data_IF_083742337357
#
_entry.id   IF_083742337357
#
_cell.length_a   1.000
_cell.length_b   1.000
_cell.length_c   1.000
_cell.angle_alpha   90.00
_cell.angle_beta   90.00
_cell.angle_gamma   90.00
#
_symmetry.space_group_name_H-M   'P 1'
#
loop_
_entity.id
_entity.type
_entity.pdbx_description
1 polymer ?
#
# COMPACT_ATOMS: atom_id res chain seq x y z
N UNK A 1 14.23 -35.87 17.62
CA UNK A 1 12.18 -37.12 17.69
C UNK A 1 11.53 -35.75 17.48
N UNK A 2 11.73 -35.57 16.10
CA UNK A 2 10.70 -34.35 15.29
C UNK A 2 10.46 -35.24 13.97
N UNK A 3 9.73 -36.26 14.18
CA UNK A 3 9.12 -37.26 12.77
C UNK A 3 7.73 -36.24 13.22
N UNK A 4 7.95 -35.26 12.67
CA UNK A 4 7.04 -34.18 11.87
C UNK A 4 5.75 -35.37 11.04
N UNK A 5 4.54 -35.53 11.36
CA UNK A 5 4.03 -36.80 10.67
C UNK A 5 3.82 -35.67 9.18
N UNK A 6 4.33 -36.23 7.97
CA UNK A 6 4.40 -35.37 6.80
C UNK A 6 2.78 -35.04 6.60
N UNK A 7 2.65 -34.05 6.50
CA UNK A 7 1.00 -33.83 6.78
C UNK A 7 0.28 -33.95 5.79
N UNK A 8 -0.30 -34.95 6.26
CA UNK A 8 -1.42 -35.93 4.64
C UNK A 8 -1.74 -35.00 4.04
N UNK A 9 -1.71 -34.81 2.86
CA UNK A 9 -2.05 -34.18 1.60
C UNK A 9 -3.56 -35.10 1.14
N UNK A 10 -4.91 -34.36 0.73
CA UNK A 10 -5.48 -34.43 -0.05
C UNK A 10 -5.38 -36.14 -0.87
N UNK A 11 -4.32 -35.33 -2.05
CA UNK A 11 -3.64 -36.48 -2.69
C UNK A 11 -3.17 -37.77 -1.97
N UNK A 12 -2.91 -37.63 -0.75
CA UNK A 12 -2.19 -39.15 -0.39
C UNK A 12 -3.49 -39.94 0.37
N UNK A 13 -4.91 -39.09 0.59
CA UNK A 13 -5.81 -39.77 0.97
C UNK A 13 -6.76 -40.26 -0.28
N UNK A 14 -6.43 -39.61 -1.40
CA UNK A 14 -7.19 -40.80 -2.66
C UNK A 14 -6.29 -42.05 -3.03
N UNK A 15 -4.72 -42.09 -3.06
CA UNK A 15 -3.97 -43.03 -2.95
C UNK A 15 -4.64 -44.07 -2.21
N UNK A 16 -4.81 -43.73 -0.67
CA UNK A 16 -5.06 -44.84 0.48
C UNK A 16 -5.87 -45.23 -0.22
N UNK A 17 -7.45 -44.21 -0.22
CA UNK A 17 -8.80 -45.00 -0.58
C UNK A 17 -8.50 -45.91 -1.70
N UNK A 18 -7.71 -45.63 -2.83
CA UNK A 18 -7.27 -46.79 -3.90
C UNK A 18 -6.89 -47.87 -3.35
N UNK A 19 -5.96 -47.84 -2.81
CA UNK A 19 -5.02 -49.34 -2.31
C UNK A 19 -6.15 -49.68 -1.36
N UNK A 20 -7.01 -49.34 -0.12
CA UNK A 20 -7.96 -49.64 0.39
C UNK A 20 -9.46 -50.32 -0.25
N UNK A 21 -9.71 -50.21 -1.65
CA UNK A 21 -10.79 -49.74 -2.69
C UNK A 21 -10.25 -51.66 -3.28
N UNK A 22 -8.80 -51.69 -3.79
CA UNK A 22 -8.75 -53.06 -4.31
C UNK A 22 -8.55 -54.01 -3.38
N UNK A 23 -8.12 -53.70 -2.12
CA UNK A 23 -8.19 -54.61 -1.17
C UNK A 23 -10.24 -55.30 -0.53
N UNK A 24 -10.77 -54.54 -0.84
CA UNK A 24 -11.99 -54.70 -0.98
C UNK A 24 -12.61 -55.27 -2.08
N UNK A 25 -11.72 -55.20 -3.30
CA UNK A 25 -12.43 -55.94 -4.05
C UNK A 25 -12.27 -57.44 -3.88
N UNK A 26 -10.45 -57.32 -3.96
CA UNK A 26 -10.41 -58.82 -3.42
C UNK A 26 -10.97 -59.42 -2.62
N UNK A 27 -11.91 -59.07 -1.70
CA UNK A 27 -12.53 -60.02 -0.33
C UNK A 27 -13.79 -59.91 -1.13
N UNK A 28 -14.74 -58.94 -2.00
CA UNK A 28 -16.09 -59.18 -2.28
C UNK A 28 -15.58 -60.69 -3.20
N UNK A 29 -14.82 -60.58 -4.00
CA UNK A 29 -14.42 -61.68 -4.75
C UNK A 29 -14.51 -62.99 -4.34
N UNK A 30 -13.67 -63.10 -3.25
CA UNK A 30 -13.68 -64.29 -2.35
C UNK A 30 -15.18 -64.46 -1.54
N UNK A 31 -15.31 -63.67 -0.74
CA UNK A 31 -16.19 -63.68 0.75
C UNK A 31 -17.49 -63.38 0.31
N UNK A 32 -18.13 -62.49 -0.77
CA UNK A 32 -18.92 -61.94 -1.26
C UNK A 32 -19.65 -60.52 -0.91
N UNK A 33 -20.51 -59.86 -1.46
CA UNK A 33 -20.51 -58.69 -1.28
C UNK A 33 -21.19 -58.41 -0.03
N UNK A 34 -22.18 -59.19 0.70
CA UNK A 34 -22.95 -58.68 1.94
C UNK A 34 -22.31 -58.70 3.04
N UNK A 35 -21.54 -59.75 3.43
CA UNK A 35 -21.07 -59.01 4.58
C UNK A 35 -19.78 -58.10 4.48
N UNK A 36 -19.57 -57.49 3.54
CA UNK A 36 -18.63 -56.47 3.27
C UNK A 36 -19.07 -55.00 3.11
N UNK A 37 -20.46 -55.18 2.52
CA UNK A 37 -20.63 -53.86 2.22
C UNK A 37 -21.24 -52.69 3.64
N UNK A 38 -21.20 -53.22 5.07
CA UNK A 38 -21.63 -52.71 6.27
C UNK A 38 -20.34 -51.94 6.87
N UNK A 39 -19.20 -52.85 6.38
CA UNK A 39 -17.75 -52.29 6.88
C UNK A 39 -17.27 -51.39 5.50
N UNK A 40 -17.80 -51.80 4.57
CA UNK A 40 -17.26 -50.33 3.19
C UNK A 40 -17.48 -48.92 3.56
N UNK A 41 -18.93 -49.00 3.59
CA UNK A 41 -19.58 -48.06 4.54
C UNK A 41 -19.13 -47.16 5.11
N UNK A 42 -18.56 -47.86 6.54
CA UNK A 42 -17.80 -46.99 7.54
C UNK A 42 -16.40 -46.93 7.50
N UNK A 43 -16.00 -47.71 6.64
CA UNK A 43 -14.60 -47.27 6.01
C UNK A 43 -14.60 -45.83 4.96
N UNK A 44 -15.59 -45.52 4.22
CA UNK A 44 -15.96 -44.78 3.19
C UNK A 44 -15.97 -43.44 4.01
N UNK A 45 -16.86 -43.40 5.24
CA UNK A 45 -17.11 -42.37 6.37
C UNK A 45 -15.95 -41.94 6.77
N UNK A 46 -15.14 -43.15 7.30
CA UNK A 46 -13.49 -42.98 7.48
C UNK A 46 -12.97 -41.85 6.96
N UNK A 47 -13.00 -42.49 5.59
CA UNK A 47 -12.16 -41.77 4.46
C UNK A 47 -12.59 -40.75 4.07
N UNK A 48 -13.79 -39.90 4.33
CA UNK A 48 -14.46 -38.45 3.67
C UNK A 48 -14.15 -37.96 5.31
N UNK A 49 -13.90 -38.45 6.13
CA UNK A 49 -13.56 -37.48 7.52
C UNK A 49 -12.15 -37.25 7.34
N UNK A 50 -10.93 -38.27 7.02
CA UNK A 50 -9.93 -37.91 6.72
C UNK A 50 -9.32 -36.73 5.60
N UNK A 51 -10.51 -37.01 4.56
CA UNK A 51 -10.26 -35.85 3.83
C UNK A 51 -10.67 -35.09 3.94
N UNK A 52 -11.64 -34.59 5.05
CA UNK A 52 -11.85 -32.95 5.40
C UNK A 52 -10.98 -32.81 6.53
N UNK A 53 -9.88 -33.62 7.28
CA UNK A 53 -8.70 -33.08 7.89
C UNK A 53 -7.84 -32.97 6.80
N UNK A 54 -7.17 -33.86 5.67
CA UNK A 54 -6.41 -33.50 4.81
C UNK A 54 -6.71 -31.95 4.30
N UNK A 55 -8.00 -31.65 3.79
CA UNK A 55 -8.30 -30.37 2.97
C UNK A 55 -8.33 -29.29 3.80
N UNK A 56 -8.55 -29.32 5.28
CA UNK A 56 -7.72 -28.32 6.11
C UNK A 56 -7.17 -28.15 6.39
N UNK A 57 -6.31 -29.09 6.23
CA UNK A 57 -4.71 -28.87 6.77
C UNK A 57 -3.74 -28.27 5.92
N UNK A 58 -3.91 -28.88 3.97
CA UNK A 58 -3.42 -28.10 3.38
C UNK A 58 -4.29 -26.74 2.91
N UNK A 59 -5.23 -26.34 3.30
CA UNK A 59 -5.59 -24.71 4.00
C UNK A 59 -4.65 -24.26 4.78
N UNK A 60 -4.90 -24.53 5.97
CA UNK A 60 -3.95 -23.92 6.99
C UNK A 60 -2.17 -23.81 6.88
N UNK A 61 -2.10 -25.25 5.52
CA UNK A 61 -0.19 -24.97 5.48
C UNK A 61 -0.19 -24.04 3.97
N UNK A 62 -1.34 -23.62 3.56
CA UNK A 62 -1.01 -22.26 2.32
C UNK A 62 -1.57 -21.33 3.37
N UNK A 63 -1.74 -21.02 4.15
CA UNK A 63 -2.02 -20.11 5.34
C UNK A 63 -0.94 -19.51 5.55
N UNK A 64 -0.55 -20.86 6.80
CA UNK A 64 1.41 -20.65 6.88
C UNK A 64 2.54 -20.36 5.54
N UNK A 65 2.38 -20.77 4.70
CA UNK A 65 3.36 -20.33 3.64
C UNK A 65 2.95 -18.65 3.45
N UNK A 66 1.86 -18.00 3.24
CA UNK A 66 1.24 -16.90 2.90
C UNK A 66 1.75 -15.53 3.87
N UNK A 67 1.70 -16.61 5.10
CA UNK A 67 1.98 -15.64 6.62
C UNK A 67 3.68 -15.40 6.45
N UNK A 68 3.84 -16.59 6.17
CA UNK A 68 5.88 -16.72 6.19
C UNK A 68 6.45 -15.51 4.76
N UNK A 69 5.77 -15.93 3.81
CA UNK A 69 6.30 -15.12 2.77
C UNK A 69 5.95 -13.49 2.80
N UNK A 70 4.71 -13.15 3.44
CA UNK A 70 4.59 -11.73 4.01
C UNK A 70 5.64 -11.64 4.92
N UNK A 71 5.69 -12.21 6.44
CA UNK A 71 6.76 -11.96 6.94
C UNK A 71 8.45 -11.54 6.31
N UNK A 72 8.36 -12.52 5.49
CA UNK A 72 9.80 -12.17 4.77
C UNK A 72 10.06 -10.71 3.74
N UNK A 73 8.88 -10.76 3.29
CA UNK A 73 8.58 -9.07 2.42
C UNK A 73 8.92 -8.36 3.82
N UNK A 74 8.14 -8.29 5.03
CA UNK A 74 7.53 -7.08 5.74
C UNK A 74 9.36 -6.95 6.62
N UNK A 75 10.09 -7.99 6.67
CA UNK A 75 11.95 -7.56 7.21
C UNK A 75 12.32 -7.29 6.54
N UNK A 76 12.19 -7.39 4.91
CA UNK A 76 13.21 -6.81 3.76
C UNK A 76 12.50 -5.79 3.75
N UNK A 77 11.47 -4.63 3.62
CA UNK A 77 10.91 -3.42 3.92
C UNK A 77 11.26 -2.85 4.60
N UNK A 78 11.78 -3.24 5.80
CA UNK A 78 11.71 -3.04 7.33
C UNK A 78 13.65 -2.77 7.33
N UNK A 79 14.40 -3.84 6.24
CA UNK A 79 15.82 -3.57 6.53
C UNK A 79 16.36 -2.53 5.31
N UNK A 80 14.95 -2.59 4.32
CA UNK A 80 15.38 -1.42 3.22
C UNK A 80 15.32 0.08 3.70
N UNK A 81 14.14 0.26 4.61
CA UNK A 81 14.07 1.63 5.18
C UNK A 81 14.60 2.06 6.26
N UNK A 82 15.68 1.27 6.94
CA UNK A 82 16.40 1.06 7.98
C UNK A 82 18.10 1.60 7.37
N UNK A 83 18.47 1.19 6.12
CA UNK A 83 19.34 1.40 5.85
C UNK A 83 19.26 2.82 5.14
N UNK A 84 18.10 3.02 4.44
CA UNK A 84 17.30 4.60 3.60
C UNK A 84 17.74 5.89 4.66
N UNK A 85 17.48 5.38 5.95
CA UNK A 85 17.49 5.98 7.70
C UNK A 85 18.75 6.62 7.50
N UNK A 86 19.70 5.23 7.22
CA UNK A 86 21.44 4.83 7.99
C UNK A 86 21.85 6.26 6.81
N UNK A 87 21.53 5.96 5.43
CA UNK A 87 21.98 6.81 4.08
C UNK A 87 21.67 8.35 5.08
N UNK A 88 20.47 8.67 5.15
CA UNK A 88 19.93 10.10 5.42
C UNK A 88 20.57 10.91 6.44
N UNK A 89 20.61 9.85 7.44
CA UNK A 89 21.59 10.22 8.67
C UNK A 89 22.70 10.57 8.17
N UNK A 90 23.72 9.70 7.78
CA UNK A 90 24.91 9.86 7.07
C UNK A 90 25.08 11.23 6.06
N UNK A 91 24.15 11.68 5.70
CA UNK A 91 23.97 13.05 4.32
C UNK A 91 24.16 13.81 5.66
N UNK A 92 23.17 13.95 6.42
CA UNK A 92 22.90 14.77 7.17
C UNK A 92 24.17 15.24 8.41
N UNK A 93 24.57 14.13 8.85
CA UNK A 93 26.10 14.41 9.00
C UNK A 93 27.17 14.93 8.49
N UNK A 94 27.21 14.49 7.36
CA UNK A 94 28.27 15.42 6.46
C UNK A 94 27.90 16.65 5.84
N UNK A 95 26.51 17.16 5.77
CA UNK A 95 26.25 18.65 5.53
C UNK A 95 26.28 19.43 7.06
N UNK A 96 26.35 18.49 8.36
CA UNK A 96 26.67 19.45 9.44
C UNK A 96 28.14 19.58 9.60
N UNK A 97 29.02 18.92 8.93
CA UNK A 97 31.01 19.02 8.95
C UNK A 97 31.09 19.85 7.92
N UNK A 98 30.61 20.13 6.80
CA UNK A 98 31.00 21.15 5.97
C UNK A 98 30.33 22.20 6.42
N UNK A 99 28.76 22.57 7.11
CA UNK A 99 28.48 23.74 7.69
C UNK A 99 29.53 24.45 8.72
N UNK A 100 29.65 23.15 9.46
CA UNK A 100 31.13 23.61 10.76
C UNK A 100 32.42 24.15 9.95
N UNK A 101 32.81 23.47 8.99
CA UNK A 101 34.02 24.06 8.23
C UNK A 101 33.58 25.35 7.97
N UNK A 102 32.37 25.09 6.95
CA UNK A 102 32.19 26.53 6.54
C UNK A 102 32.07 27.94 7.61
N UNK A 103 31.72 27.43 8.67
CA UNK A 103 31.73 28.02 10.02
C UNK A 103 33.28 28.83 10.67
N UNK A 104 33.71 27.90 10.50
CA UNK A 104 35.61 27.99 10.90
C UNK A 104 36.38 28.65 10.08
N UNK A 105 35.96 28.63 8.77
CA UNK A 105 36.67 29.39 7.52
C UNK A 105 36.35 30.54 7.53
N UNK A 106 34.69 31.28 7.58
CA UNK A 106 34.47 32.33 8.22
C UNK A 106 34.86 32.95 8.95
N UNK A 107 35.00 32.50 10.34
CA UNK A 107 35.45 33.30 11.21
C UNK A 107 37.25 33.21 11.16
N UNK A 108 38.18 32.19 10.56
CA UNK A 108 39.06 32.62 10.12
C UNK A 108 39.22 34.02 9.45
N UNK A 109 38.16 34.17 8.04
CA UNK A 109 37.97 35.44 7.57
C UNK A 109 38.15 36.14 8.46
N UNK A 110 37.31 36.31 9.11
CA UNK A 110 36.85 37.41 10.09
C UNK A 110 37.81 37.82 11.15
N UNK A 111 38.37 37.19 11.45
CA UNK A 111 39.56 37.41 12.78
C UNK A 111 40.29 38.33 11.44
N UNK A 112 41.17 37.70 10.56
CA UNK A 112 42.29 37.62 9.52
C UNK A 112 41.56 39.76 9.33
N UNK A 113 40.50 39.74 8.96
CA UNK A 113 39.95 40.75 8.53
C UNK A 113 39.87 41.67 9.66
N UNK A 114 39.48 41.82 11.03
CA UNK A 114 39.90 42.55 11.70
C UNK A 114 41.20 42.76 12.74
N UNK A 115 42.42 41.96 12.54
CA UNK A 115 43.53 41.93 12.45
C UNK A 115 44.26 42.98 11.78
N UNK A 116 44.23 42.80 10.33
CA UNK A 116 43.95 44.17 9.35
C UNK A 116 43.73 45.35 9.69
N UNK A 117 42.04 45.57 9.80
CA UNK A 117 41.43 46.90 10.62
C UNK A 117 42.48 47.34 11.32
N UNK A 118 42.58 46.32 12.46
CA UNK A 118 43.78 47.14 13.87
C UNK A 118 44.78 47.49 13.56
N UNK A 119 45.42 46.69 12.41
CA UNK A 119 46.52 46.87 11.86
C UNK A 119 47.03 48.17 11.11
N UNK A 120 45.93 48.74 10.16
CA UNK A 120 45.69 50.08 9.96
C UNK A 120 45.40 50.74 10.13
N UNK A 121 44.36 50.82 11.67
CA UNK A 121 44.15 51.93 12.76
C UNK A 121 45.54 52.09 12.93
N UNK A 122 46.48 51.39 13.44
CA UNK A 122 47.37 51.38 14.36
C UNK A 122 48.56 52.16 13.13
N UNK A 123 48.40 52.25 12.11
CA UNK A 123 49.55 52.65 11.11
C UNK A 123 48.87 54.12 10.94
N UNK A 124 47.40 54.20 10.83
CA UNK A 124 46.60 55.48 10.78
C UNK A 124 47.41 57.00 11.78
N UNK A 125 46.89 56.20 13.15
CA UNK A 125 47.74 56.78 14.25
C UNK A 125 48.96 57.21 14.36
N UNK A 126 49.92 56.15 13.79
CA UNK A 126 51.32 56.37 13.57
C UNK A 126 51.74 57.45 13.00
N UNK A 127 50.99 57.52 11.51
CA UNK A 127 50.62 58.40 10.20
C UNK A 127 50.13 60.12 11.28
N UNK A 128 49.28 59.94 11.87
CA UNK A 128 48.66 61.21 12.36
C UNK A 128 49.80 62.10 13.29
N UNK A 129 50.11 60.69 14.49
CA UNK A 129 51.68 61.25 14.70
C UNK A 129 52.57 62.02 14.48
N UNK A 130 52.93 61.36 13.12
CA UNK A 130 54.17 62.04 12.28
C UNK A 130 53.79 63.41 11.37
N UNK A 131 52.21 63.27 11.28
CA UNK A 131 51.50 64.49 10.32
C UNK A 131 51.72 65.85 11.30
N UNK A 132 51.20 65.31 12.88
CA UNK A 132 51.72 66.48 14.04
C UNK A 132 53.05 67.34 14.18
N UNK A 133 53.75 66.08 14.09
CA UNK A 133 55.19 66.68 14.50
C UNK A 133 56.47 66.97 12.81
N UNK A 134 55.75 67.93 11.82
CA UNK A 134 57.00 68.88 11.36
C UNK A 134 56.29 69.22 10.01
N UNK A 135 56.42 70.24 10.30
CA UNK A 135 56.36 71.13 8.86
C UNK A 135 57.76 71.89 9.46
N UNK A 136 58.43 71.99 7.95
CA UNK A 136 59.41 72.61 7.32
C UNK A 136 60.39 72.36 6.68
N UNK A 137 60.33 72.31 5.24
CA UNK A 137 61.30 72.92 4.36
C UNK A 137 62.40 71.97 3.91
N UNK A 138 63.12 71.84 3.00
CA UNK A 138 63.62 72.96 1.39
C UNK A 138 64.13 72.57 0.22
N UNK A 139 63.39 73.66 -0.83
CA UNK A 139 64.05 73.66 -1.69
C UNK A 139 65.30 73.20 -2.55
N UNK A 140 65.27 72.86 -3.67
CA UNK A 140 66.26 72.66 -4.52
C UNK A 140 66.99 71.02 -5.59
N UNK A 141 66.72 70.71 -6.65
CA UNK A 141 67.50 70.24 -7.66
C UNK A 141 66.65 69.92 -8.95
N UNK A 142 66.55 70.66 -9.92
CA UNK A 142 65.49 70.56 -11.29
C UNK A 142 65.95 69.99 -11.96
N UNK A 143 67.57 68.84 -11.92
CA UNK A 143 68.24 67.97 -12.32
C UNK A 143 68.62 66.60 -11.86
N UNK A 144 67.84 66.28 -10.57
CA UNK A 144 67.90 65.20 -9.69
C UNK A 144 66.70 64.66 -9.88
N UNK A 145 65.57 65.56 -10.10
CA UNK A 145 64.24 65.35 -10.28
C UNK A 145 63.66 65.08 -10.96
N UNK A 146 64.36 64.85 -12.19
CA UNK A 146 63.98 63.99 -13.53
C UNK A 146 64.34 62.74 -13.24
N UNK A 147 65.40 62.12 -12.51
CA UNK A 147 66.06 60.99 -12.40
C UNK A 147 64.94 60.33 -11.53
N UNK A 148 64.76 60.76 -10.59
CA UNK A 148 63.61 60.50 -9.45
C UNK A 148 62.17 60.35 -9.86
N UNK A 149 61.78 61.25 -10.63
CA UNK A 149 61.04 61.30 -11.53
C UNK A 149 60.75 60.22 -12.46
N UNK A 150 61.33 59.58 -13.32
CA UNK A 150 61.75 58.62 -14.16
C UNK A 150 61.49 57.37 -13.34
N UNK A 151 62.27 57.20 -11.97
CA UNK A 151 62.39 56.10 -10.99
C UNK A 151 60.29 55.78 -10.80
N UNK A 152 60.50 57.08 -10.47
CA UNK A 152 58.67 57.15 -9.95
C UNK A 152 57.49 56.39 -11.08
N UNK A 153 57.75 57.00 -12.43
CA UNK A 153 57.41 56.38 -13.40
C UNK A 153 56.94 55.20 -13.36
N UNK A 154 58.38 54.77 -13.35
CA UNK A 154 58.36 53.43 -13.68
C UNK A 154 58.09 52.45 -12.53
N UNK A 155 58.27 53.08 -11.45
CA UNK A 155 57.56 52.09 -10.23
C UNK A 155 55.69 52.26 -10.57
N UNK A 156 55.25 53.40 -11.10
CA UNK A 156 53.70 53.68 -11.00
C UNK A 156 52.83 52.45 -12.25
N UNK A 157 54.19 52.54 -13.63
CA UNK A 157 54.32 51.71 -14.59
C UNK A 157 53.86 50.26 -14.05
N UNK A 158 54.95 50.00 -13.54
CA UNK A 158 55.24 48.86 -12.60
C UNK A 158 53.55 48.03 -12.06
N UNK A 159 53.41 49.12 -11.19
CA UNK A 159 52.05 48.74 -10.21
C UNK A 159 50.91 49.14 -11.10
N UNK A 160 51.07 49.89 -12.24
CA UNK A 160 49.37 49.56 -13.23
C UNK A 160 49.79 48.13 -13.50
N UNK A 161 50.76 47.58 -14.18
CA UNK A 161 50.91 46.36 -14.92
C UNK A 161 50.50 45.35 -13.69
N UNK A 162 51.14 45.13 -12.65
CA UNK A 162 50.41 44.32 -11.64
C UNK A 162 49.20 44.50 -11.62
N UNK A 163 48.62 45.33 -11.54
CA UNK A 163 46.92 45.93 -11.37
C UNK A 163 46.35 45.31 -12.62
N UNK A 164 46.97 45.48 -13.56
CA UNK A 164 46.22 44.76 -14.57
C UNK A 164 46.64 43.18 -14.93
N UNK A 165 47.31 42.85 -14.90
CA UNK A 165 47.78 41.83 -14.13
C UNK A 165 46.83 40.64 -13.20
N UNK A 166 46.45 41.84 -11.94
CA UNK A 166 45.10 41.04 -11.08
C UNK A 166 43.97 41.31 -11.61
N UNK A 167 43.63 42.20 -12.42
CA UNK A 167 41.97 42.24 -12.74
C UNK A 167 42.08 40.97 -13.89
N UNK A 168 42.76 40.73 -15.17
CA UNK A 168 43.13 39.89 -15.50
C UNK A 168 43.02 38.30 -14.93
N UNK A 169 43.37 38.40 -14.10
CA UNK A 169 43.44 37.02 -12.84
C UNK A 169 42.16 37.02 -12.74
N UNK A 170 41.53 38.39 -11.75
CA UNK A 170 39.80 38.07 -11.58
C UNK A 170 39.16 37.87 -12.52
N UNK A 171 39.09 38.09 -14.01
CA UNK A 171 38.32 37.74 -15.01
C UNK A 171 38.08 36.73 -15.17
N UNK A 172 39.19 35.66 -15.25
CA UNK A 172 39.49 34.72 -15.47
C UNK A 172 38.87 33.79 -14.11
N UNK A 173 38.98 34.10 -13.06
CA UNK A 173 38.28 33.31 -12.07
C UNK A 173 36.99 33.93 -11.78
N UNK A 174 36.20 34.49 -12.35
CA UNK A 174 35.07 34.87 -12.46
C UNK A 174 34.32 34.28 -13.46
N UNK A 175 34.79 33.95 -14.69
CA UNK A 175 34.67 33.96 -15.87
C UNK A 175 34.53 31.81 -15.62
N UNK A 176 35.19 31.71 -14.94
CA UNK A 176 35.41 30.28 -13.87
C UNK A 176 34.31 29.96 -13.41
N UNK A 177 33.91 30.84 -12.65
CA UNK A 177 33.07 30.62 -11.63
C UNK A 177 31.39 30.77 -12.58
N UNK A 178 31.09 31.53 -13.27
CA UNK A 178 30.39 31.74 -13.89
C UNK A 178 29.87 30.52 -14.87
N UNK A 179 30.88 29.51 -14.94
CA UNK A 179 31.20 28.42 -16.23
C UNK A 179 30.41 27.30 -14.98
N UNK A 180 31.26 27.50 -13.86
CA UNK A 180 30.48 26.10 -12.55
C UNK A 180 29.05 26.49 -12.08
N UNK A 181 28.90 27.54 -12.59
CA UNK A 181 27.22 27.80 -11.35
C UNK A 181 26.10 27.49 -12.98
N UNK A 182 26.67 27.60 -13.99
CA UNK A 182 25.55 27.50 -15.51
C UNK A 182 25.88 25.53 -15.85
N UNK A 183 27.24 25.27 -15.35
CA UNK A 183 26.99 23.84 -15.20
C UNK A 183 25.94 22.90 -14.01
N UNK A 184 26.01 23.90 -12.98
CA UNK A 184 25.17 23.57 -11.79
C UNK A 184 24.04 23.89 -12.00
N UNK A 185 23.47 24.52 -12.73
CA UNK A 185 22.46 24.94 -13.06
C UNK A 185 21.34 23.98 -13.81
N UNK A 186 22.85 23.39 -15.02
CA UNK A 186 22.10 22.75 -15.61
C UNK A 186 21.72 21.31 -14.40
N UNK A 187 22.80 20.87 -13.89
CA UNK A 187 22.31 19.68 -13.04
C UNK A 187 21.45 19.62 -12.15
N UNK A 188 21.15 20.97 -12.07
CA UNK A 188 19.77 21.15 -11.04
C UNK A 188 18.40 21.01 -11.97
N UNK A 189 18.60 21.66 -13.30
CA UNK A 189 17.34 21.74 -14.01
C UNK A 189 16.96 20.12 -14.06
N UNK A 190 18.17 19.30 -14.79
CA UNK A 190 17.90 18.09 -14.92
C UNK A 190 17.30 17.09 -13.64
N UNK A 191 17.92 17.45 -12.34
CA UNK A 191 17.38 16.77 -11.36
C UNK A 191 15.83 17.30 -11.00
N UNK A 192 15.35 18.43 -11.31
CA UNK A 192 14.37 19.00 -11.15
C UNK A 192 13.35 18.03 -12.12
N UNK A 193 13.87 18.32 -13.82
CA UNK A 193 12.75 17.32 -14.43
C UNK A 193 12.42 16.06 -13.93
N UNK A 194 13.90 15.30 -14.03
CA UNK A 194 13.66 13.63 -13.00
C UNK A 194 12.86 13.73 -11.91
N UNK A 195 13.09 14.33 -10.81
CA UNK A 195 12.01 14.80 -9.36
C UNK A 195 10.70 14.60 -10.09
N UNK A 196 10.50 15.44 -10.90
CA UNK A 196 8.94 15.98 -11.74
C UNK A 196 8.31 14.50 -12.36
N UNK A 197 9.10 14.01 -13.28
CA UNK A 197 8.47 12.74 -13.79
C UNK A 197 8.68 11.51 -12.75
N UNK A 198 9.40 11.53 -11.62
CA UNK A 198 9.02 10.29 -10.77
C UNK A 198 7.96 10.71 -9.93
N UNK A 199 7.63 11.84 -9.65
CA UNK A 199 6.36 12.37 -8.98
C UNK A 199 4.99 11.68 -9.66
N UNK A 200 5.47 12.30 -11.36
CA UNK A 200 4.36 12.04 -11.90
C UNK A 200 3.95 10.47 -11.98
N UNK A 201 4.92 10.08 -12.12
CA UNK A 201 4.92 7.87 -11.95
C UNK A 201 4.59 7.17 -10.60
N UNK A 202 4.72 8.18 -9.72
CA UNK A 202 4.03 7.84 -8.24
C UNK A 202 2.84 7.96 -7.97
N UNK A 203 2.05 9.40 -8.78
CA UNK A 203 0.73 9.27 -8.72
C UNK A 203 0.03 8.43 -9.73
N UNK A 204 0.57 8.02 -10.39
CA UNK A 204 0.03 7.01 -11.51
C UNK A 204 -0.56 5.62 -10.74
N UNK A 205 0.92 4.98 -10.51
CA UNK A 205 1.03 4.01 -8.87
C UNK A 205 0.15 4.08 -8.34
N UNK A 206 -0.25 5.04 -7.33
CA UNK A 206 -0.72 5.57 -6.75
C UNK A 206 -2.37 5.57 -6.76
N UNK A 207 -2.61 5.81 -8.05
CA UNK A 207 -4.11 5.78 -9.06
C UNK A 207 -4.33 4.29 -9.15
N UNK A 208 -3.76 3.69 -9.94
CA UNK A 208 -3.40 2.16 -10.15
C UNK A 208 -3.77 1.41 -8.40
N UNK A 209 -3.11 1.47 -7.41
CA UNK A 209 -3.67 0.72 -6.38
C UNK A 209 -4.78 1.12 -5.67
N UNK A 210 -5.06 2.39 -5.82
CA UNK A 210 -6.35 2.27 -5.66
C UNK A 210 -7.73 1.92 -6.44
N UNK A 211 -7.58 1.80 -7.95
CA UNK A 211 -8.02 1.37 -8.55
C UNK A 211 -8.43 -0.41 -8.55
N UNK A 212 -7.08 -0.95 -8.14
CA UNK A 212 -7.00 -2.45 -7.40
C UNK A 212 -7.91 -2.45 -6.35
N UNK A 213 -7.45 -1.55 -5.26
CA UNK A 213 -8.57 -1.91 -4.08
C UNK A 213 -10.06 -2.04 -3.53
N UNK A 214 -10.18 -0.85 -5.20
CA UNK A 214 -12.03 -0.49 -5.00
C UNK A 214 -12.30 -1.72 -6.05
N UNK A 215 -11.47 -2.32 -6.88
CA UNK A 215 -11.67 -3.99 -7.63
C UNK A 215 -11.65 -5.10 -6.38
N UNK A 216 -10.83 -5.12 -5.91
CA UNK A 216 -11.04 -6.44 -4.91
C UNK A 216 -12.36 -5.95 -3.81
N UNK A 217 -12.61 -4.68 -3.45
CA UNK A 217 -13.73 -4.61 -2.48
C UNK A 217 -15.05 -5.08 -3.22
N UNK A 218 -15.21 -4.73 -4.78
CA UNK A 218 -16.54 -5.06 -5.59
C UNK A 218 -16.69 -6.53 -6.05
N UNK A 219 -15.50 -7.11 -5.62
CA UNK A 219 -15.21 -8.72 -6.03
C UNK A 219 -15.52 -9.43 -4.90
N UNK A 220 -15.19 -8.60 -3.26
CA UNK A 220 -15.23 -9.52 -1.52
C UNK A 220 -16.77 -9.18 -1.91
N UNK A 221 -17.08 -8.11 -1.72
CA UNK A 221 -18.80 -7.84 -1.98
C UNK A 221 -19.43 -8.98 -2.83
N UNK A 222 -19.53 -8.86 -4.39
CA UNK A 222 -19.71 -10.10 -5.18
C UNK A 222 -20.03 -11.56 -4.85
N UNK A 223 -18.68 -11.60 -3.96
CA UNK A 223 -18.45 -13.33 -2.98
C UNK A 223 -19.56 -13.75 -2.34
N UNK A 224 -19.41 -12.14 -1.21
CA UNK A 224 -20.55 -12.38 0.04
C UNK A 224 -21.72 -12.63 -0.37
N UNK A 225 -21.93 -11.72 -1.54
CA UNK A 225 -23.73 -11.77 -1.66
C UNK A 225 -23.87 -13.52 -2.51
N UNK A 226 -23.06 -14.28 -3.09
CA UNK A 226 -23.19 -14.97 -3.56
C UNK A 226 -23.14 -16.14 -2.63
N UNK A 227 -22.60 -15.99 -1.17
CA UNK A 227 -22.09 -17.06 -0.35
C UNK A 227 -23.43 -16.96 0.30
N UNK A 228 -24.44 -15.64 1.05
CA UNK A 228 -25.69 -15.47 1.29
C UNK A 228 -26.63 -15.85 0.73
N UNK A 229 -26.22 -16.13 -0.75
CA UNK A 229 -27.40 -16.91 -2.00
C UNK A 229 -27.70 -18.41 -1.57
N UNK A 230 -26.03 -19.12 -1.53
CA UNK A 230 -25.96 -20.44 -0.92
C UNK A 230 -26.38 -20.86 0.07
N UNK A 231 -26.49 -19.81 1.68
CA UNK A 231 -26.74 -19.77 2.46
C UNK A 231 -28.34 -20.03 2.46
N UNK A 232 -28.81 -19.36 2.07
CA UNK A 232 -30.50 -19.25 1.42
C UNK A 232 -30.95 -20.38 0.50
N UNK A 233 -30.06 -21.16 -0.40
CA UNK A 233 -31.03 -22.56 -1.49
C UNK A 233 -30.62 -23.45 0.15
N UNK A 234 -29.60 -23.59 0.55
CA UNK A 234 -29.26 -24.64 1.54
C UNK A 234 -30.19 -24.56 2.53
N UNK A 235 -30.79 -23.62 3.13
CA UNK A 235 -31.46 -23.60 4.33
C UNK A 235 -33.01 -24.03 3.75
N UNK A 236 -33.54 -23.28 1.87
CA UNK A 236 -34.46 -23.74 1.81
C UNK A 236 -34.86 -25.47 1.56
N UNK A 237 -33.73 -25.67 0.75
CA UNK A 237 -33.24 -27.17 0.81
C UNK A 237 -33.41 -28.24 1.91
N UNK A 238 -33.36 -27.71 2.84
CA UNK A 238 -33.32 -28.09 4.25
C UNK A 238 -34.65 -28.35 4.78
N UNK A 239 -35.38 -27.37 4.78
CA UNK A 239 -37.18 -27.30 4.63
C UNK A 239 -37.57 -28.24 3.75
N UNK A 240 -37.39 -28.33 2.54
CA UNK A 240 -37.80 -28.60 1.64
C UNK A 240 -37.77 -30.26 1.95
N UNK A 241 -36.62 -30.94 2.37
CA UNK A 241 -36.01 -32.24 2.62
C UNK A 241 -37.18 -32.48 3.77
N UNK A 242 -37.39 -31.98 4.97
CA UNK A 242 -38.01 -31.90 5.98
C UNK A 242 -39.47 -32.15 5.74
N UNK A 243 -39.48 -31.04 5.03
CA UNK A 243 -41.24 -31.05 4.34
C UNK A 243 -41.62 -32.43 3.87
N UNK A 244 -40.67 -33.01 2.97
CA UNK A 244 -40.85 -34.45 2.47
C UNK A 244 -40.95 -35.42 3.08
N UNK A 245 -40.30 -35.45 4.48
CA UNK A 245 -39.57 -36.56 5.28
C UNK A 245 -41.27 -36.46 6.36
N UNK A 246 -41.54 -35.44 6.40
CA UNK A 246 -42.94 -35.08 7.10
C UNK A 246 -44.35 -35.56 6.46
N UNK A 247 -43.92 -35.48 5.05
CA UNK A 247 -45.39 -36.18 4.09
C UNK A 247 -44.65 -38.02 4.04
N UNK A 248 -43.72 -38.20 4.12
CA UNK A 248 -43.50 -39.46 3.62
C UNK A 248 -43.89 -40.31 5.24
N UNK A 249 -43.58 -39.98 6.43
CA UNK A 249 -43.70 -40.14 7.64
C UNK A 249 -45.51 -40.27 7.80
N UNK A 250 -46.01 -39.30 7.22
CA UNK A 250 -47.29 -39.38 7.52
C UNK A 250 -48.17 -40.54 6.54
N UNK A 251 -47.77 -40.68 5.38
CA UNK A 251 -47.94 -42.07 4.56
C UNK A 251 -47.31 -43.33 5.39
N UNK A 252 -46.42 -43.48 5.74
CA UNK A 252 -45.80 -44.97 6.59
C UNK A 252 -46.52 -44.89 7.61
N UNK A 253 -46.95 -44.06 8.67
CA UNK A 253 -47.43 -44.29 9.91
C UNK A 253 -49.13 -44.72 9.50
N UNK A 254 -49.42 -44.80 8.35
CA UNK A 254 -50.50 -44.74 8.61
C UNK A 254 -51.19 -43.79 8.62
N UNK A 255 -51.66 -42.62 7.81
CA UNK A 255 -52.74 -41.43 7.95
C UNK A 255 -53.72 -41.99 8.72
N UNK A 256 -53.66 -41.55 9.93
CA UNK A 256 -54.96 -41.82 10.82
C UNK A 256 -56.46 -40.40 10.69
N UNK A 257 -56.85 -41.08 9.76
CA UNK A 257 -57.84 -40.87 9.02
C UNK A 257 -59.06 -40.22 10.18
N UNK A 258 -58.70 -40.54 11.51
CA UNK A 258 -59.91 -40.25 12.52
C UNK A 258 -59.80 -38.66 12.87
N UNK A 259 -60.73 -38.00 12.00
CA UNK A 259 -61.17 -36.73 12.25
C UNK A 259 -61.02 -35.86 11.25
N UNK A 260 -60.29 -36.47 9.90
CA UNK A 260 -59.44 -35.64 8.55
C UNK A 260 -61.28 -36.14 7.62
N UNK A 261 -61.89 -35.19 7.20
CA UNK A 261 -63.14 -34.97 6.09
C UNK A 261 -62.27 -35.51 4.96
N UNK A 262 -62.69 -37.00 4.35
CA UNK A 262 -62.05 -37.53 2.94
C UNK A 262 -62.85 -36.78 2.17
N UNK A 263 -62.38 -35.71 1.22
CA UNK A 263 -62.82 -34.94 -0.04
C UNK A 263 -63.16 -35.09 -1.22
N UNK A 264 -64.33 -35.97 -1.57
CA UNK A 264 -64.72 -36.38 -2.95
C UNK A 264 -64.10 -35.16 -4.01
N UNK A 265 -63.52 -35.79 -4.80
CA UNK A 265 -62.87 -34.52 -6.17
C UNK A 265 -64.33 -34.27 -7.20
N UNK A 266 -65.47 -34.90 -6.87
CA UNK A 266 -66.39 -34.67 -7.75
C UNK A 266 -67.67 -33.43 -7.40
N UNK A 267 -67.66 -33.77 -6.00
CA UNK A 267 -68.58 -32.43 -5.15
C UNK A 267 -68.32 -31.64 -5.50
N UNK A 268 -69.75 -30.68 -6.59
CA UNK A 268 -69.74 -29.41 -6.63
C UNK A 268 -70.01 -28.45 -5.53
N UNK A 269 -70.21 -28.90 -4.37
CA UNK A 269 -70.55 -28.16 -2.83
C UNK A 269 -68.78 -28.03 -2.30
N UNK A 270 -68.04 -28.51 -2.61
CA UNK A 270 -66.77 -28.98 -2.00
C UNK A 270 -66.02 -27.16 -1.79
N UNK A 271 -65.65 -26.72 -0.65
CA UNK A 271 -64.84 -25.58 -0.25
C UNK A 271 -63.83 -25.46 -1.66
N UNK A 272 -63.90 -24.67 -2.78
CA UNK A 272 -62.64 -24.60 -2.97
C UNK A 272 -62.03 -23.63 -2.76
N UNK A 273 -61.85 -23.04 -1.53
CA UNK A 273 -60.60 -22.18 -1.22
C UNK A 273 -60.83 -22.32 0.66
N UNK A 274 -59.27 -22.78 0.55
CA UNK A 274 -58.81 -22.26 1.99
C UNK A 274 -59.70 -21.56 2.88
N UNK A 275 -59.66 -21.91 4.18
CA UNK A 275 -60.13 -20.45 5.12
C UNK A 275 -58.87 -19.16 4.56
N UNK A 276 -57.71 -19.32 4.78
CA UNK A 276 -56.85 -17.80 4.42
C UNK A 276 -56.80 -17.50 3.44
N UNK A 277 -57.13 -18.38 2.08
CA UNK A 277 -57.88 -18.05 0.73
C UNK A 277 -59.27 -16.97 0.98
N UNK A 278 -60.08 -17.61 1.78
CA UNK A 278 -61.32 -16.88 2.67
C UNK A 278 -60.86 -15.73 2.61
N UNK A 279 -60.20 -15.84 4.15
CA UNK A 279 -60.18 -14.43 4.09
C UNK A 279 -59.27 -13.54 3.70
N UNK A 280 -58.46 -13.49 2.77
CA UNK A 280 -57.60 -13.10 2.03
C UNK A 280 -58.72 -12.45 1.24
N UNK A 281 -59.76 -12.70 0.21
CA UNK A 281 -60.31 -12.67 -0.69
C UNK A 281 -61.52 -11.70 0.19
N UNK A 282 -61.86 -12.14 1.32
CA UNK A 282 -62.78 -11.43 1.88
C UNK A 282 -62.05 -9.77 2.14
N UNK A 283 -60.85 -9.67 2.67
CA UNK A 283 -59.82 -8.58 2.85
C UNK A 283 -59.89 -7.98 1.65
N UNK A 284 -59.35 -8.38 0.50
CA UNK A 284 -59.28 -7.73 -0.89
C UNK A 284 -60.48 -7.12 -0.80
N UNK A 285 -61.69 -8.11 -1.22
CA UNK A 285 -63.23 -7.02 -1.19
C UNK A 285 -63.93 -6.05 -0.35
N UNK A 286 -63.30 -6.09 0.31
CA UNK A 286 -63.54 -5.08 1.66
C UNK A 286 -62.36 -3.82 1.22
N UNK A 287 -61.53 -3.48 0.86
CA UNK A 287 -60.61 -2.89 0.10
C UNK A 287 -60.84 -1.80 -1.06
N UNK A 288 -61.17 -3.10 -1.92
CA UNK A 288 -61.96 -2.54 -3.20
C UNK A 288 -63.43 -1.92 -2.93
N UNK A 289 -64.05 -2.22 -2.15
CA UNK A 289 -65.60 -1.78 -1.53
C UNK A 289 -65.24 -0.47 -0.81
N UNK A 290 -64.25 -0.31 0.10
CA UNK A 290 -63.94 1.15 0.31
C UNK A 290 -63.55 1.75 -0.77
N UNK A 291 -62.54 1.66 -1.97
CA UNK A 291 -61.87 2.55 -2.98
C UNK A 291 -63.22 2.61 -3.93
N UNK A 292 -63.80 1.89 -3.82
CA UNK A 292 -65.36 1.91 -4.82
C UNK A 292 -66.40 3.12 -4.14
N UNK A 293 -66.69 3.02 -2.95
CA UNK A 293 -66.77 4.24 -1.92
C UNK A 293 -66.43 5.36 -1.77
N UNK A 294 -65.60 5.51 -1.64
CA UNK A 294 -64.54 7.19 -2.14
C UNK A 294 -64.51 7.70 -3.45
N UNK A 295 -64.60 6.62 -4.14
CA UNK A 295 -64.93 6.95 -5.80
C UNK A 295 -66.14 7.53 -6.08
N UNK A 296 -67.16 6.58 -5.39
CA UNK A 296 -68.48 7.63 -5.72
C UNK A 296 -68.83 8.60 -5.19
N UNK A 297 -68.43 9.04 -3.80
CA UNK A 297 -68.34 9.98 -3.08
C UNK A 297 -67.52 11.17 -4.04
N UNK A 298 -66.71 10.65 -4.35
CA UNK A 298 -66.12 11.67 -5.32
C UNK A 298 -66.66 12.33 -6.78
N UNK A 299 -67.53 11.51 -7.29
CA UNK A 299 -68.31 11.23 -8.46
C UNK A 299 -69.68 12.14 -8.25
N UNK A 300 -69.53 12.25 -6.41
CA UNK A 300 -71.12 12.92 -6.42
C UNK A 300 -70.85 14.61 -5.81
N UNK A 301 -69.93 14.67 -5.88
CA UNK A 301 -69.40 16.22 -6.08
C UNK A 301 -68.91 16.81 -7.40
#
# INVERSE_FOLDING_TARGET
MDTSSEALSVDDVYILAEEIGMEFECLIDTHGVDMMKKLMTKVICVLEYLEAYAVRNDSAREEITQLKAQVCQLEQDKYEKAELRNKFEKEVEHYEDVWRQEIKELGDVVTRLQEENSKLCSSLKEKESYIAQGDHENSKDNDAVQAEDILVLKRLRAALSKQSEQMRHYEREVAQKTAELDNLRQQLEHAKQSSQEQSRRRRRFQAQVKQFSEERADLLAQLQDQQKQLETLQQNLGTAVRDKDDLLNLTVRGAELKGKVIIDLDDPYRPRFTLDELKQILFERNELKAKVSDLEDELAL
#
